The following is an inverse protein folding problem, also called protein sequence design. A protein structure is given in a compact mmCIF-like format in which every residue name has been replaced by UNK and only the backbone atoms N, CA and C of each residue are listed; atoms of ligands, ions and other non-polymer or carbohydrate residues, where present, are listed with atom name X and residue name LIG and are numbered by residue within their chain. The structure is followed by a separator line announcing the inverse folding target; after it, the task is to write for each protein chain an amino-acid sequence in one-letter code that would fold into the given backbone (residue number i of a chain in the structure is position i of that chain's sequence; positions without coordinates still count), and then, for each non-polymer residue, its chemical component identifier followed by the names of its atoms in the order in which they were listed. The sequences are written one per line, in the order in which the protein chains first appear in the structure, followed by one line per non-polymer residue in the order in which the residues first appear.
data_IF_899245280049
#
_entry.id   IF_899245280049
#
_cell.length_a   1.000
_cell.length_b   1.000
_cell.length_c   1.000
_cell.angle_alpha   90.00
_cell.angle_beta   90.00
_cell.angle_gamma   90.00
#
_symmetry.space_group_name_H-M   'P 1'
#
loop_
_entity.id
_entity.type
_entity.pdbx_description
1 polymer ?
#
# COMPACT_ATOMS: atom_id res chain seq x y z
N UNK A 1 83.45 22.09 41.89
CA UNK A 1 81.75 22.38 41.01
C UNK A 1 81.23 21.09 40.47
N UNK A 2 80.00 21.00 40.64
CA UNK A 2 79.19 19.99 40.32
C UNK A 2 79.31 20.13 38.19
N UNK A 3 79.35 18.94 37.83
CA UNK A 3 79.17 19.04 36.15
C UNK A 3 77.53 18.70 36.24
N UNK A 4 76.96 20.20 35.41
CA UNK A 4 75.87 19.66 35.49
C UNK A 4 75.61 18.78 33.79
N UNK A 5 75.23 18.00 33.84
CA UNK A 5 74.33 17.16 32.54
C UNK A 5 73.45 17.55 31.65
N UNK A 6 73.35 17.89 30.24
CA UNK A 6 72.12 18.07 29.89
C UNK A 6 71.83 16.85 28.67
N UNK A 7 70.27 16.60 28.88
CA UNK A 7 69.38 15.86 27.73
C UNK A 7 68.81 16.72 27.36
N UNK A 8 68.69 16.25 25.62
CA UNK A 8 67.45 16.43 24.82
C UNK A 8 66.78 15.22 24.04
N UNK A 9 65.63 15.13 23.87
CA UNK A 9 65.22 14.22 23.64
C UNK A 9 64.56 14.47 21.52
N UNK A 10 65.21 13.20 20.85
CA UNK A 10 65.47 13.29 19.81
C UNK A 10 64.01 13.17 18.97
N UNK A 11 63.39 13.85 17.83
CA UNK A 11 62.05 13.42 17.18
C UNK A 11 61.67 12.23 17.47
N UNK A 12 62.66 11.35 17.10
CA UNK A 12 62.23 9.53 17.49
C UNK A 12 62.32 9.04 18.96
N UNK A 13 62.22 9.96 20.18
CA UNK A 13 61.92 9.64 21.42
C UNK A 13 63.19 9.38 21.85
N UNK A 14 64.64 9.59 21.63
CA UNK A 14 65.76 8.71 22.25
C UNK A 14 66.28 9.99 22.90
N UNK A 15 66.69 9.85 24.23
CA UNK A 15 67.67 10.84 24.72
C UNK A 15 68.77 10.80 24.42
N UNK A 16 69.70 11.92 23.71
CA UNK A 16 71.10 11.85 24.08
C UNK A 16 71.52 12.77 24.70
N UNK A 17 72.52 12.92 25.41
CA UNK A 17 73.43 13.75 26.33
C UNK A 17 73.70 14.93 25.24
N UNK A 18 73.64 15.97 25.28
CA UNK A 18 74.70 17.23 24.68
C UNK A 18 75.61 17.82 25.86
N UNK A 19 76.43 18.25 25.07
CA UNK A 19 77.73 19.13 25.40
C UNK A 19 77.40 20.39 25.13
N UNK A 20 77.11 21.17 26.18
CA UNK A 20 76.82 22.59 25.88
C UNK A 20 78.47 23.25 25.86
N UNK A 21 78.91 23.55 24.61
CA UNK A 21 80.00 24.01 24.36
C UNK A 21 79.79 25.38 24.57
N UNK A 22 80.32 25.99 25.92
CA UNK A 22 80.38 27.15 26.51
C UNK A 22 82.03 27.78 25.79
N UNK A 23 81.58 28.90 25.03
CA UNK A 23 83.35 29.20 24.64
C UNK A 23 84.08 30.09 26.30
N UNK A 24 84.78 29.65 26.85
CA UNK A 24 85.21 30.36 28.01
C UNK A 24 86.49 30.90 26.93
N UNK A 25 86.65 32.60 26.95
CA UNK A 25 87.66 33.10 26.54
C UNK A 25 88.41 33.32 27.88
N UNK A 26 89.70 33.17 27.75
CA UNK A 26 90.53 33.06 28.87
C UNK A 26 91.28 34.45 28.11
N UNK A 27 90.61 35.58 28.89
CA UNK A 27 91.90 36.71 28.83
C UNK A 27 92.54 36.63 29.45
N UNK A 28 94.30 36.44 28.94
CA UNK A 28 95.20 36.59 29.88
C UNK A 28 95.36 38.31 29.61
N UNK A 29 94.97 39.17 30.55
CA UNK A 29 95.40 40.58 30.60
C UNK A 29 97.23 40.87 31.17
N UNK A 30 98.15 41.19 30.43
CA UNK A 30 99.31 41.54 30.98
C UNK A 30 98.98 42.67 31.92
N UNK A 31 99.20 42.67 33.46
CA UNK A 31 99.12 43.57 34.40
C UNK A 31 100.82 43.74 33.78
N UNK A 32 100.76 45.62 33.64
CA UNK A 32 101.64 46.55 33.93
C UNK A 32 101.76 46.74 35.41
N UNK A 33 102.58 46.63 36.25
CA UNK A 33 102.53 47.19 37.38
C UNK A 33 103.04 48.55 37.18
N UNK A 34 102.53 49.43 37.87
CA UNK A 34 103.05 51.00 38.52
C UNK A 34 102.27 50.87 39.62
N UNK A 35 103.76 51.02 40.82
CA UNK A 35 103.40 51.15 42.63
C UNK A 35 103.11 52.87 42.60
N UNK A 36 102.65 52.50 43.61
CA UNK A 36 102.32 54.25 44.15
C UNK A 36 100.98 54.95 44.00
N UNK A 37 99.88 54.47 44.89
CA UNK A 37 99.69 55.56 45.74
C UNK A 37 97.84 55.46 46.48
N UNK A 38 97.82 54.94 47.77
CA UNK A 38 96.59 55.63 48.81
C UNK A 38 95.43 55.89 47.85
N UNK A 39 94.35 54.79 48.07
CA UNK A 39 93.45 54.81 49.49
C UNK A 39 92.34 56.43 48.99
N UNK A 40 91.82 56.73 47.93
CA UNK A 40 90.73 57.42 47.68
C UNK A 40 90.67 57.97 46.54
N UNK A 41 91.09 56.80 45.33
CA UNK A 41 91.18 56.86 44.47
C UNK A 41 90.09 56.93 43.58
N UNK A 42 89.29 58.11 43.41
CA UNK A 42 88.18 58.68 42.30
C UNK A 42 89.12 58.66 40.87
N UNK A 43 89.00 58.02 40.44
CA UNK A 43 89.86 57.52 38.99
C UNK A 43 89.59 58.90 38.35
N UNK A 44 91.12 60.25 38.18
CA UNK A 44 90.52 60.99 37.46
C UNK A 44 89.94 60.79 35.44
N UNK A 45 88.92 60.44 35.21
CA UNK A 45 88.45 60.25 34.20
C UNK A 45 88.62 62.03 33.46
N UNK A 46 89.14 61.94 32.19
CA UNK A 46 89.59 63.21 31.56
C UNK A 46 88.02 63.57 31.16
N UNK A 47 87.39 65.05 30.55
CA UNK A 47 86.30 65.39 30.74
C UNK A 47 85.78 64.31 29.80
N UNK A 48 86.77 64.20 28.29
CA UNK A 48 86.48 64.19 27.12
C UNK A 48 85.72 62.56 27.25
N UNK A 49 86.64 61.38 28.29
CA UNK A 49 86.66 60.02 28.51
C UNK A 49 84.99 60.17 29.48
N UNK A 50 84.87 61.26 29.92
CA UNK A 50 83.66 61.22 30.85
C UNK A 50 82.46 61.07 29.96
N UNK A 51 82.24 62.13 29.62
CA UNK A 51 81.74 62.54 28.39
C UNK A 51 80.94 61.19 26.69
N UNK A 52 82.35 60.57 26.76
CA UNK A 52 82.21 58.99 26.13
C UNK A 52 81.49 58.43 26.90
N UNK A 53 81.97 58.09 28.31
CA UNK A 53 81.01 57.33 28.88
C UNK A 53 79.52 57.48 29.42
N UNK A 54 79.10 58.42 29.53
CA UNK A 54 77.71 58.94 29.49
C UNK A 54 76.75 58.76 27.91
N UNK A 55 77.70 59.06 27.24
CA UNK A 55 77.13 58.88 25.53
C UNK A 55 76.68 57.26 25.58
N UNK A 56 77.52 56.37 25.81
CA UNK A 56 77.81 54.91 26.21
C UNK A 56 76.47 54.44 26.84
N UNK A 57 76.51 54.91 28.18
CA UNK A 57 75.75 54.46 28.98
C UNK A 57 74.04 54.83 28.39
N UNK A 58 74.11 56.10 28.04
CA UNK A 58 72.73 56.46 27.46
C UNK A 58 72.04 55.48 26.28
N UNK A 59 73.35 55.17 25.20
CA UNK A 59 72.45 54.21 24.17
C UNK A 59 72.44 52.94 24.63
N UNK A 60 72.99 52.59 25.79
CA UNK A 60 72.68 51.36 26.28
C UNK A 60 71.48 51.45 27.25
N UNK A 61 70.94 52.62 28.07
CA UNK A 61 69.77 52.59 28.44
C UNK A 61 68.78 52.59 27.54
N UNK A 62 68.80 53.37 26.49
CA UNK A 62 67.83 53.45 25.19
C UNK A 62 68.02 51.93 24.93
N UNK A 63 68.77 50.82 24.55
CA UNK A 63 68.97 49.69 23.72
C UNK A 63 68.01 48.88 24.79
N UNK A 64 68.67 48.89 26.14
CA UNK A 64 67.71 47.70 26.67
C UNK A 64 66.14 48.37 27.08
N UNK A 65 65.75 49.49 27.00
CA UNK A 65 64.54 49.91 26.65
C UNK A 65 63.84 49.74 25.85
N UNK A 66 64.40 49.46 24.51
CA UNK A 66 63.82 49.09 23.60
C UNK A 66 64.10 47.39 23.17
N UNK A 67 64.76 46.85 24.01
CA UNK A 67 64.59 45.98 23.82
C UNK A 67 63.67 44.80 25.41
N UNK A 68 63.12 45.70 26.33
CA UNK A 68 62.62 45.31 27.30
C UNK A 68 61.12 45.25 26.60
N UNK A 69 60.81 46.74 25.80
CA UNK A 69 59.43 46.74 24.94
C UNK A 69 59.32 45.57 24.26
N UNK A 70 60.39 45.33 22.97
CA UNK A 70 60.26 44.38 22.36
C UNK A 70 59.84 43.17 23.12
N UNK A 71 60.18 42.71 24.32
CA UNK A 71 60.32 41.24 25.31
C UNK A 71 59.08 41.34 25.83
N UNK A 72 58.20 42.78 26.26
CA UNK A 72 56.89 42.82 26.53
C UNK A 72 55.79 42.32 24.98
N UNK A 73 56.21 43.27 24.19
CA UNK A 73 55.54 42.76 22.90
C UNK A 73 55.19 41.34 22.50
N UNK A 74 56.04 40.79 22.66
CA UNK A 74 56.52 39.15 22.39
C UNK A 74 55.82 38.17 23.27
N UNK A 75 55.46 39.03 24.54
CA UNK A 75 55.02 37.96 25.38
C UNK A 75 53.40 38.45 25.22
N UNK A 76 53.11 39.35 25.14
CA UNK A 76 51.84 39.78 25.30
C UNK A 76 51.00 38.45 23.64
N UNK A 77 52.12 38.85 22.53
CA UNK A 77 51.59 38.15 21.50
C UNK A 77 51.55 36.24 21.86
N UNK A 78 52.42 36.40 22.37
CA UNK A 78 52.29 34.76 22.62
C UNK A 78 51.17 34.12 23.49
N UNK A 79 51.37 35.12 24.24
CA UNK A 79 49.76 34.29 25.31
C UNK A 79 48.74 34.90 24.71
N UNK A 80 48.29 35.46 23.47
CA UNK A 80 47.61 35.59 22.58
C UNK A 80 47.15 34.39 21.54
N UNK A 81 48.70 34.07 21.05
CA UNK A 81 48.43 32.56 20.44
C UNK A 81 48.09 31.71 21.38
N UNK A 82 48.51 31.95 22.44
CA UNK A 82 48.24 30.76 23.19
C UNK A 82 46.93 30.35 23.58
N UNK A 83 46.25 31.91 23.87
CA UNK A 83 44.54 32.02 24.14
C UNK A 83 44.10 31.38 22.93
N UNK A 84 44.51 31.70 21.56
CA UNK A 84 43.68 31.65 20.20
C UNK A 84 43.37 29.82 20.43
N UNK A 85 44.85 29.26 20.39
CA UNK A 85 45.46 28.11 20.29
C UNK A 85 44.23 27.07 21.22
N UNK A 86 43.92 27.43 22.52
CA UNK A 86 43.25 26.98 23.23
C UNK A 86 41.79 27.11 22.76
N UNK A 87 41.31 28.29 22.75
CA UNK A 87 40.10 28.39 21.88
C UNK A 87 39.65 27.34 20.94
N UNK A 88 40.95 27.51 19.76
CA UNK A 88 40.39 26.57 18.67
C UNK A 88 40.19 25.12 18.71
N UNK A 89 41.49 24.56 19.63
CA UNK A 89 41.31 22.97 20.16
C UNK A 89 39.87 22.70 21.28
N UNK A 90 39.71 23.79 22.36
CA UNK A 90 38.85 22.89 23.60
C UNK A 90 37.91 23.59 22.92
N UNK A 91 37.07 24.81 21.84
CA UNK A 91 35.89 24.94 21.36
C UNK A 91 35.77 24.30 20.21
N UNK A 92 36.24 25.25 19.06
CA UNK A 92 36.13 24.88 17.68
C UNK A 92 35.97 23.55 17.80
N UNK A 93 36.76 22.78 17.32
CA UNK A 93 37.25 21.49 17.30
C UNK A 93 35.52 20.57 17.93
N UNK A 94 35.68 20.69 19.12
CA UNK A 94 34.92 20.21 19.92
C UNK A 94 33.69 20.17 19.69
N UNK A 95 33.16 21.32 19.12
CA UNK A 95 31.88 21.76 18.49
C UNK A 95 31.29 21.39 17.10
N UNK A 96 32.58 21.07 16.19
CA UNK A 96 32.76 20.60 14.71
C UNK A 96 32.31 18.91 14.94
N UNK A 97 33.45 19.09 15.73
CA UNK A 97 33.21 17.16 15.90
C UNK A 97 31.64 16.73 16.38
N UNK A 98 31.23 17.47 17.26
CA UNK A 98 29.63 17.36 17.72
C UNK A 98 28.70 17.51 16.59
N UNK A 99 28.94 18.43 15.81
CA UNK A 99 27.92 18.48 14.44
C UNK A 99 28.40 17.55 13.69
N UNK A 100 29.37 16.89 13.47
CA UNK A 100 29.93 16.00 12.68
C UNK A 100 29.33 14.94 13.34
N UNK A 101 28.98 14.09 14.69
CA UNK A 101 28.58 13.09 15.09
C UNK A 101 26.87 13.06 14.70
N UNK A 102 26.40 14.48 14.85
CA UNK A 102 24.77 14.51 14.77
C UNK A 102 24.76 14.13 13.22
N UNK A 103 25.35 14.93 12.40
CA UNK A 103 24.95 14.79 10.96
C UNK A 103 25.30 12.99 10.78
N UNK A 104 26.11 12.23 11.13
CA UNK A 104 26.56 11.13 11.26
C UNK A 104 25.40 10.02 11.50
N UNK A 105 25.00 11.06 12.44
CA UNK A 105 23.25 9.64 13.10
C UNK A 105 22.54 10.15 12.29
N UNK A 106 22.13 11.50 11.99
CA UNK A 106 21.00 11.79 10.93
C UNK A 106 21.12 11.10 9.48
N UNK A 107 22.52 11.36 9.29
CA UNK A 107 22.34 10.42 7.72
C UNK A 107 22.31 8.91 8.21
N UNK A 108 22.88 8.09 8.76
CA UNK A 108 22.39 6.64 9.29
C UNK A 108 20.99 6.47 9.35
N UNK A 109 20.09 7.61 10.03
CA UNK A 109 18.70 7.63 10.09
C UNK A 109 18.43 7.53 8.90
N UNK A 110 18.20 8.47 7.94
CA UNK A 110 17.81 8.66 7.06
C UNK A 110 18.15 7.55 5.81
N UNK A 111 19.65 6.79 5.73
CA UNK A 111 19.92 5.76 5.17
C UNK A 111 18.85 4.60 5.56
N UNK A 112 18.46 4.43 6.59
CA UNK A 112 17.98 2.96 7.31
C UNK A 112 16.35 3.17 6.71
N UNK A 113 15.66 4.87 6.75
CA UNK A 113 14.60 4.99 6.21
C UNK A 113 14.62 5.14 4.58
N UNK A 114 15.27 5.53 4.02
CA UNK A 114 15.52 4.66 2.43
C UNK A 114 15.32 3.35 2.10
N UNK A 115 15.91 2.52 2.71
CA UNK A 115 16.53 1.04 2.51
C UNK A 115 14.67 0.62 3.05
N UNK A 116 14.40 0.96 4.01
CA UNK A 116 12.74 0.76 4.53
C UNK A 116 11.80 0.93 3.90
N UNK A 117 11.85 2.12 2.85
CA UNK A 117 11.02 2.86 1.91
C UNK A 117 11.31 1.80 0.59
N UNK A 118 12.77 1.55 0.17
CA UNK A 118 12.09 0.58 -0.51
C UNK A 118 12.15 -0.52 -0.34
N UNK A 119 12.19 -1.75 0.44
CA UNK A 119 11.78 -2.66 0.49
C UNK A 119 10.19 -3.09 0.66
N UNK A 120 9.70 -1.80 1.10
CA UNK A 120 7.85 -1.07 1.42
C UNK A 120 7.85 -1.70 -0.50
N UNK A 121 8.56 -0.55 -1.00
CA UNK A 121 8.02 -0.43 -2.62
C UNK A 121 8.51 -2.12 -3.41
N UNK A 122 9.30 -2.73 -2.98
CA UNK A 122 9.42 -3.57 -3.67
C UNK A 122 8.55 -4.54 -3.09
N UNK A 123 7.89 -4.76 -2.31
CA UNK A 123 6.96 -6.02 -1.62
C UNK A 123 5.69 -5.41 -1.98
N UNK A 124 5.34 -3.82 -2.20
CA UNK A 124 4.29 -3.73 -2.58
C UNK A 124 3.99 -3.55 -4.36
N UNK A 125 5.17 -3.71 -4.93
CA UNK A 125 5.23 -3.77 -6.23
C UNK A 125 4.93 -5.40 -6.81
N UNK A 126 5.84 -6.09 -5.71
CA UNK A 126 5.31 -7.84 -6.00
C UNK A 126 3.49 -7.83 -5.75
N UNK A 127 3.45 -7.31 -4.82
CA UNK A 127 1.68 -7.44 -4.49
C UNK A 127 0.91 -7.39 -5.59
N UNK A 128 1.25 -5.54 -6.38
CA UNK A 128 0.27 -5.40 -7.07
C UNK A 128 0.76 -6.19 -8.70
N UNK A 129 1.94 -6.33 -8.85
CA UNK A 129 2.24 -7.45 -10.19
C UNK A 129 1.11 -8.68 -9.78
N UNK A 130 0.46 -9.39 -8.85
CA UNK A 130 -0.10 -10.78 -8.20
C UNK A 130 -1.04 -10.30 -9.26
N UNK A 131 -1.51 -8.73 -8.36
CA UNK A 131 -2.88 -8.25 -8.44
C UNK A 131 -3.48 -8.02 -10.31
N UNK A 132 -2.57 -7.77 -10.66
CA UNK A 132 -2.57 -7.55 -11.99
C UNK A 132 -2.73 -8.92 -13.21
N UNK A 133 -1.84 -9.82 -12.50
CA UNK A 133 -1.65 -11.04 -12.94
C UNK A 133 -2.98 -11.68 -13.08
N UNK A 134 -3.95 -11.71 -11.79
CA UNK A 134 -5.02 -12.36 -11.62
C UNK A 134 -6.24 -12.11 -12.26
N UNK A 135 -6.35 -10.24 -12.26
CA UNK A 135 -6.98 -9.72 -13.34
C UNK A 135 -7.05 -9.82 -14.77
N UNK A 136 -5.63 -10.14 -14.78
CA UNK A 136 -5.73 -10.86 -16.27
C UNK A 136 -6.07 -12.38 -16.69
N UNK A 137 -5.65 -13.26 -16.05
CA UNK A 137 -6.98 -14.52 -15.56
C UNK A 137 -8.29 -13.79 -16.21
N UNK A 138 -8.77 -13.59 -14.95
CA UNK A 138 -10.26 -13.15 -14.94
C UNK A 138 -10.68 -13.07 -16.11
N UNK A 139 -9.84 -11.70 -16.85
CA UNK A 139 -10.12 -11.11 -18.33
C UNK A 139 -10.09 -12.21 -19.40
N UNK A 140 -9.46 -12.74 -19.48
CA UNK A 140 -9.53 -13.61 -20.21
C UNK A 140 -10.45 -15.15 -19.80
N UNK A 141 -11.22 -15.51 -18.41
CA UNK A 141 -11.83 -16.04 -18.36
C UNK A 141 -13.27 -16.00 -18.87
N UNK A 142 -13.46 -14.07 -18.52
CA UNK A 142 -14.58 -13.90 -19.28
C UNK A 142 -14.79 -13.87 -20.60
N UNK A 143 -13.63 -12.85 -21.44
CA UNK A 143 -13.36 -13.61 -23.21
C UNK A 143 -14.16 -14.73 -23.62
N UNK A 144 -13.51 -16.18 -22.57
CA UNK A 144 -14.06 -17.21 -23.08
C UNK A 144 -15.30 -17.24 -22.70
N UNK A 145 -15.97 -16.76 -21.62
CA UNK A 145 -17.14 -17.05 -21.52
C UNK A 145 -18.12 -16.33 -22.15
N UNK A 146 -17.75 -14.91 -22.52
CA UNK A 146 -18.10 -14.40 -23.87
C UNK A 146 -18.61 -15.14 -25.35
N UNK A 147 -17.22 -15.41 -25.52
CA UNK A 147 -17.13 -16.29 -27.16
C UNK A 147 -17.99 -17.40 -27.08
N UNK A 148 -17.99 -17.97 -25.21
CA UNK A 148 -19.09 -19.45 -25.66
C UNK A 148 -21.00 -18.80 -25.52
N UNK A 149 -21.08 -17.94 -24.62
CA UNK A 149 -22.56 -17.11 -24.92
C UNK A 149 -22.67 -16.90 -26.13
N UNK A 150 -22.21 -15.86 -27.28
CA UNK A 150 -22.07 -15.66 -28.19
C UNK A 150 -22.74 -16.93 -29.65
N UNK A 151 -21.48 -18.23 -29.51
CA UNK A 151 -21.95 -19.53 -29.99
C UNK A 151 -23.04 -19.89 -29.44
N UNK A 152 -23.71 -20.30 -28.31
CA UNK A 152 -24.60 -20.43 -27.85
C UNK A 152 -26.19 -20.12 -28.63
N UNK A 153 -26.01 -18.27 -28.37
CA UNK A 153 -26.59 -17.51 -29.09
C UNK A 153 -27.16 -17.55 -30.62
N UNK A 154 -26.26 -17.94 -30.87
CA UNK A 154 -25.82 -18.24 -32.59
C UNK A 154 -26.64 -19.53 -32.96
N UNK A 155 -26.67 -20.58 -32.12
CA UNK A 155 -27.64 -21.82 -32.08
C UNK A 155 -29.02 -21.99 -31.58
N UNK A 156 -28.87 -20.99 -30.62
CA UNK A 156 -30.52 -21.13 -30.58
C UNK A 156 -31.15 -19.80 -31.50
N UNK A 157 -30.97 -19.17 -32.29
CA UNK A 157 -31.03 -17.96 -33.13
C UNK A 157 -31.80 -18.98 -34.31
N UNK A 158 -30.57 -19.98 -34.85
CA UNK A 158 -30.99 -21.11 -35.94
C UNK A 158 -32.38 -21.52 -35.73
N UNK A 159 -32.25 -22.51 -34.56
CA UNK A 159 -33.56 -23.15 -33.80
C UNK A 159 -34.95 -22.05 -33.59
N UNK A 160 -34.33 -21.05 -33.52
CA UNK A 160 -35.85 -20.34 -33.31
C UNK A 160 -36.34 -20.25 -35.13
N UNK A 161 -35.02 -19.82 -35.88
CA UNK A 161 -35.65 -19.91 -36.92
C UNK A 161 -36.30 -21.01 -37.94
N UNK A 162 -36.04 -22.15 -37.18
CA UNK A 162 -36.46 -23.65 -37.88
C UNK A 162 -37.66 -23.53 -37.37
N UNK A 163 -38.34 -23.17 -36.24
CA UNK A 163 -39.11 -23.42 -35.64
C UNK A 163 -40.32 -22.29 -35.75
N UNK A 164 -39.82 -21.29 -35.89
CA UNK A 164 -40.86 -20.64 -36.80
C UNK A 164 -41.02 -20.76 -38.01
N UNK A 165 -40.39 -21.62 -39.01
CA UNK A 165 -40.26 -22.22 -40.19
C UNK A 165 -41.79 -23.09 -40.35
N UNK A 166 -41.13 -23.89 -38.96
CA UNK A 166 -42.31 -25.26 -38.83
C UNK A 166 -43.61 -24.89 -38.25
N UNK A 167 -43.61 -23.29 -37.35
CA UNK A 167 -45.20 -23.00 -37.34
C UNK A 167 -45.28 -22.73 -38.36
N UNK A 168 -44.82 -22.01 -39.39
CA UNK A 168 -45.39 -21.54 -40.43
C UNK A 168 -45.88 -22.50 -41.48
N UNK A 169 -45.48 -23.62 -41.49
CA UNK A 169 -45.69 -24.69 -42.52
C UNK A 169 -46.91 -25.22 -41.71
N UNK A 170 -46.75 -25.74 -40.63
CA UNK A 170 -48.14 -25.99 -39.50
C UNK A 170 -49.48 -25.19 -39.38
N UNK A 171 -49.35 -24.10 -39.72
CA UNK A 171 -50.04 -23.46 -39.88
C UNK A 171 -50.97 -23.16 -40.83
N UNK A 172 -50.16 -22.84 -42.08
CA UNK A 172 -50.54 -22.96 -43.65
C UNK A 172 -51.40 -24.70 -43.56
N UNK A 173 -51.01 -25.76 -43.15
CA UNK A 173 -51.19 -27.02 -43.25
C UNK A 173 -52.74 -27.23 -41.96
N UNK A 174 -52.88 -26.35 -41.32
CA UNK A 174 -54.25 -26.25 -40.59
C UNK A 174 -55.07 -25.42 -41.60
N UNK A 175 -55.05 -24.04 -42.07
CA UNK A 175 -55.18 -23.42 -43.14
C UNK A 175 -55.83 -24.00 -44.18
N UNK A 176 -54.86 -25.63 -44.81
CA UNK A 176 -55.54 -25.75 -46.15
C UNK A 176 -55.86 -27.21 -45.47
N UNK A 177 -56.95 -27.43 -44.61
CA UNK A 177 -56.96 -28.37 -44.01
C UNK A 177 -58.60 -28.28 -43.54
N UNK A 178 -59.67 -27.59 -44.90
CA UNK A 178 -60.80 -27.30 -44.24
C UNK A 178 -61.90 -28.72 -43.88
N UNK A 179 -61.38 -29.71 -43.97
CA UNK A 179 -61.75 -31.03 -43.41
C UNK A 179 -62.91 -31.14 -42.51
N UNK A 180 -61.35 -30.90 -41.28
CA UNK A 180 -61.58 -31.51 -39.92
C UNK A 180 -62.61 -30.42 -39.50
N UNK A 181 -63.07 -28.95 -39.46
CA UNK A 181 -63.97 -28.32 -39.10
C UNK A 181 -64.99 -28.35 -39.69
N UNK A 182 -65.26 -29.01 -41.15
CA UNK A 182 -66.26 -29.82 -42.01
C UNK A 182 -66.87 -30.60 -41.36
N UNK A 183 -66.25 -31.69 -41.55
CA UNK A 183 -66.45 -32.96 -40.92
C UNK A 183 -66.80 -33.24 -39.27
N UNK A 184 -66.16 -32.02 -38.68
CA UNK A 184 -66.59 -32.57 -36.90
C UNK A 184 -68.63 -31.54 -37.58
N UNK A 185 -68.59 -30.58 -37.73
CA UNK A 185 -69.91 -29.70 -38.20
C UNK A 185 -70.71 -30.79 -38.65
N UNK A 186 -70.27 -31.69 -39.66
CA UNK A 186 -71.18 -32.33 -40.05
C UNK A 186 -71.55 -33.57 -39.29
N UNK A 187 -70.78 -34.55 -38.54
CA UNK A 187 -70.75 -35.23 -36.94
C UNK A 187 -72.07 -34.69 -36.21
N UNK A 188 -71.59 -33.39 -35.84
CA UNK A 188 -72.35 -32.74 -35.06
C UNK A 188 -73.70 -32.44 -35.04
N UNK A 189 -73.91 -32.34 -36.40
CA UNK A 189 -75.35 -32.03 -37.06
C UNK A 189 -76.35 -33.51 -37.42
N UNK A 190 -74.98 -34.77 -37.32
CA UNK A 190 -76.21 -35.87 -37.13
C UNK A 190 -76.12 -36.35 -35.67
N UNK A 191 -75.54 -36.01 -34.76
CA UNK A 191 -75.75 -36.12 -33.44
C UNK A 191 -76.86 -35.66 -32.89
N UNK A 192 -76.87 -34.51 -33.18
CA UNK A 192 -78.11 -33.76 -32.87
C UNK A 192 -79.56 -34.06 -33.70
N UNK A 193 -79.38 -34.83 -34.95
CA UNK A 193 -80.62 -35.20 -35.51
C UNK A 193 -80.95 -36.60 -35.04
N UNK A 194 -80.07 -37.50 -34.63
CA UNK A 194 -80.24 -38.58 -34.15
C UNK A 194 -80.50 -38.67 -32.53
N UNK A 195 -80.43 -37.53 -31.95
CA UNK A 195 -80.74 -37.06 -30.51
C UNK A 195 -82.17 -36.95 -30.83
N UNK A 196 -82.63 -35.99 -31.44
CA UNK A 196 -84.03 -35.55 -31.97
C UNK A 196 -85.00 -36.68 -32.23
N UNK A 197 -84.65 -37.95 -32.92
CA UNK A 197 -85.22 -38.97 -33.42
C UNK A 197 -85.00 -39.76 -32.40
N UNK A 198 -84.21 -40.53 -31.40
CA UNK A 198 -84.09 -41.10 -30.29
C UNK A 198 -85.07 -40.72 -29.13
N UNK A 199 -85.16 -39.27 -28.95
CA UNK A 199 -85.99 -38.47 -28.12
C UNK A 199 -87.63 -39.11 -28.62
N UNK A 200 -88.14 -38.67 -29.73
CA UNK A 200 -89.27 -38.80 -30.61
C UNK A 200 -89.83 -40.34 -30.38
N UNK A 201 -88.99 -41.31 -30.38
CA UNK A 201 -88.97 -42.45 -30.31
C UNK A 201 -89.45 -43.13 -29.15
N UNK A 202 -88.90 -42.10 -27.78
CA UNK A 202 -89.26 -42.75 -26.59
C UNK A 202 -90.23 -41.87 -25.78
N UNK A 203 -90.62 -40.76 -26.57
CA UNK A 203 -91.92 -40.29 -26.32
C UNK A 203 -92.85 -41.19 -27.21
N UNK A 204 -93.11 -41.57 -27.95
CA UNK A 204 -94.14 -42.40 -28.48
C UNK A 204 -93.88 -43.52 -27.81
N UNK A 205 -92.94 -44.69 -26.99
CA UNK A 205 -92.72 -45.35 -26.43
C UNK A 205 -93.65 -45.44 -24.74
N UNK A 206 -93.23 -44.18 -24.37
CA UNK A 206 -94.00 -44.04 -23.22
C UNK A 206 -95.62 -43.81 -23.08
N UNK A 207 -95.85 -42.92 -24.13
CA UNK A 207 -97.41 -42.61 -24.51
C UNK A 207 -97.87 -44.05 -25.09
N UNK A 208 -97.46 -44.77 -25.38
CA UNK A 208 -98.25 -46.06 -26.21
C UNK A 208 -98.22 -46.99 -24.38
N UNK A 209 -97.34 -46.68 -23.91
CA UNK A 209 -97.32 -47.76 -21.95
C UNK A 209 -97.95 -46.97 -21.20
N UNK A 210 -98.39 -45.58 -21.09
CA UNK A 210 -99.28 -45.14 -20.89
C UNK A 210 -100.66 -45.41 -20.99
N UNK A 211 -100.89 -45.19 -22.41
CA UNK A 211 -102.24 -45.93 -22.65
C UNK A 211 -102.43 -47.69 -22.31
N UNK A 212 -101.41 -48.20 -22.77
CA UNK A 212 -101.65 -49.60 -21.99
C UNK A 212 -101.97 -49.93 -20.57
N UNK A 213 -101.63 -49.28 -19.85
CA UNK A 213 -101.45 -49.23 -18.36
C UNK A 213 -103.03 -48.94 -17.81
N UNK A 214 -103.21 -47.58 -18.73
CA UNK A 214 -104.58 -47.39 -18.65
C UNK A 214 -106.25 -48.09 -19.03
N UNK A 215 -105.42 -49.00 -20.52
CA UNK A 215 -106.68 -49.87 -20.80
C UNK A 215 -106.37 -51.21 -19.72
N UNK A 216 -105.36 -52.16 -19.50
CA UNK A 216 -105.39 -52.67 -18.22
C UNK A 216 -105.54 -52.21 -16.61
N UNK A 217 -105.57 -51.24 -16.37
CA UNK A 217 -106.15 -50.71 -15.00
C UNK A 217 -107.63 -50.44 -15.51
N UNK A 218 -108.01 -50.28 -16.48
CA UNK A 218 -109.74 -50.09 -16.95
C UNK A 218 -110.28 -51.52 -16.94
N UNK A 219 -109.97 -52.60 -17.38
CA UNK A 219 -109.74 -54.29 -17.70
C UNK A 219 -110.21 -54.39 -15.93
N UNK A 220 -108.84 -54.48 -15.56
CA UNK A 220 -108.80 -54.38 -13.93
C UNK A 220 -110.19 -54.26 -13.27
N UNK A 221 -110.92 -52.96 -13.23
CA UNK A 221 -111.67 -52.22 -12.93
C UNK A 221 -113.19 -52.86 -13.20
N UNK A 222 -113.48 -53.02 -14.23
CA UNK A 222 -114.20 -53.99 -15.05
C UNK A 222 -113.95 -55.61 -14.65
N UNK A 223 -113.02 -56.05 -14.50
CA UNK A 223 -112.92 -57.42 -14.14
C UNK A 223 -113.30 -57.83 -12.21
N UNK A 224 -112.74 -56.54 -11.43
CA UNK A 224 -113.54 -56.33 -10.08
C UNK A 224 -114.30 -55.92 -10.23
N UNK A 225 -115.63 -55.17 -10.85
CA UNK A 225 -116.91 -55.16 -10.98
C UNK A 225 -118.02 -56.04 -11.22
N UNK A 226 -117.08 -56.60 -12.33
CA UNK A 226 -117.89 -58.10 -12.89
C UNK A 226 -117.78 -59.11 -11.73
N UNK A 227 -116.76 -59.91 -10.95
CA UNK A 227 -116.79 -60.35 -9.49
C UNK A 227 -117.37 -60.06 -8.45
N UNK A 228 -118.08 -58.94 -8.18
CA UNK A 228 -118.67 -57.95 -7.29
C UNK A 228 -119.81 -58.52 -7.76
N UNK A 229 -120.69 -58.55 -8.83
CA UNK A 229 -121.38 -59.03 -9.85
C UNK A 229 -122.11 -60.35 -9.68
N UNK A 230 -120.81 -60.93 -9.49
CA UNK A 230 -121.14 -62.37 -9.44
C UNK A 230 -121.51 -63.02 -8.52
N UNK A 231 -120.34 -62.55 -7.02
CA UNK A 231 -121.01 -62.68 -5.75
C UNK A 231 -122.04 -62.15 -5.08
N UNK A 232 -122.61 -61.06 -5.97
CA UNK A 232 -124.29 -60.78 -5.32
C UNK A 232 -124.85 -61.73 -5.83
N UNK A 233 -124.88 -62.11 -7.22
CA UNK A 233 -125.64 -63.22 -7.85
C UNK A 233 -125.83 -64.33 -7.01
N UNK A 234 -124.35 -64.64 -6.57
CA UNK A 234 -124.40 -66.25 -6.09
C UNK A 234 -124.85 -66.14 -4.61
N UNK A 235 -124.81 -64.88 -4.24
CA UNK A 235 -125.49 -64.68 -2.26
C UNK A 235 -127.25 -64.48 -2.72
N UNK A 236 -127.69 -64.23 -4.00
CA UNK A 236 -129.02 -64.00 -4.10
C UNK A 236 -129.72 -65.37 -4.51
N UNK A 237 -128.78 -66.56 -4.82
CA UNK A 237 -129.37 -68.08 -5.33
C UNK A 237 -129.79 -67.71 -6.93
N UNK A 238 -129.15 -66.62 -7.80
CA UNK A 238 -129.78 -66.30 -9.09
C UNK A 238 -128.90 -67.41 -9.91
N UNK A 239 -127.26 -67.46 -9.58
CA UNK A 239 -126.72 -68.60 -9.99
C UNK A 239 -125.75 -69.13 -9.04
#
# INVERSE_FOLDING_TARGET
MSRRVYYETTPSGREQIISVKRYRHHHHHHRRRDHDDDNNGGRRVSRDEYERLVKRENCLAETNKTLADEVCVLKTSLNNAQAEAQHLSQVVVVQLQGQIDVLTTDNMALRQSAECAAANRSSEEERLGKVVQNLEKDIDCVKKSRAAGDRAYICLEKENDELRQKIKCLSRKAEQQPGCDGRLREILRDAEYWKGRSQYWRDMYDETTRRLDDSCGMLEIRTKKMRAYEEILKRRHFI
#
